data_IF_782316280797
#
_entry.id   IF_782316280797
#
_cell.length_a   1.000
_cell.length_b   1.000
_cell.length_c   1.000
_cell.angle_alpha   90.00
_cell.angle_beta   90.00
_cell.angle_gamma   90.00
#
_symmetry.space_group_name_H-M   'P 1'
#
loop_
_entity.id
_entity.type
_entity.pdbx_description
1 polymer ?
#
# COMPACT_ATOMS: atom_id res chain seq x y z
N UNK A 1 -68.61 42.43 25.79
CA UNK A 1 -67.55 42.53 24.61
C UNK A 1 -67.87 41.83 23.72
N UNK A 2 -67.89 41.80 22.63
CA UNK A 2 -68.55 40.42 21.80
C UNK A 2 -67.03 39.47 21.57
N UNK A 3 -67.17 38.06 21.81
CA UNK A 3 -66.31 37.02 21.37
C UNK A 3 -66.24 37.09 19.91
N UNK A 4 -65.32 37.27 18.99
CA UNK A 4 -65.50 37.07 17.68
C UNK A 4 -65.01 35.67 17.49
N UNK A 5 -65.23 34.73 17.20
CA UNK A 5 -65.29 33.38 16.91
C UNK A 5 -63.95 34.19 15.24
N UNK A 6 -63.22 33.63 15.53
CA UNK A 6 -62.23 33.67 14.54
C UNK A 6 -62.24 32.57 13.46
N UNK A 7 -63.15 31.86 12.54
CA UNK A 7 -63.24 31.06 11.84
C UNK A 7 -61.60 30.95 10.88
N UNK A 8 -60.82 30.06 11.12
CA UNK A 8 -60.05 30.05 10.68
C UNK A 8 -60.12 29.40 8.96
N UNK A 9 -60.11 30.32 8.37
CA UNK A 9 -60.03 29.73 6.54
C UNK A 9 -59.26 28.69 6.15
N UNK A 10 -59.93 27.83 5.77
CA UNK A 10 -59.25 26.73 5.23
C UNK A 10 -58.34 27.45 3.59
N UNK A 11 -56.82 27.13 3.78
CA UNK A 11 -56.29 27.53 3.05
C UNK A 11 -56.68 26.64 1.71
N UNK A 12 -56.44 27.36 0.37
CA UNK A 12 -56.75 26.85 -0.58
C UNK A 12 -56.18 25.32 -1.21
N UNK A 13 -56.36 24.24 -1.76
CA UNK A 13 -56.25 23.07 -1.27
C UNK A 13 -54.32 23.09 -1.94
N UNK A 14 -53.75 22.94 -0.97
CA UNK A 14 -52.30 22.46 -1.32
C UNK A 14 -52.75 21.00 -2.02
N UNK A 15 -53.08 20.38 -3.23
CA UNK A 15 -52.81 19.53 -4.05
C UNK A 15 -52.36 18.01 -3.44
N UNK A 16 -52.87 17.18 -2.33
CA UNK A 16 -52.55 16.53 -2.09
C UNK A 16 -51.45 15.22 -2.80
N UNK A 17 -50.18 15.34 -2.89
CA UNK A 17 -48.75 14.80 -3.69
C UNK A 17 -48.28 13.81 -2.78
N UNK A 18 -49.12 12.82 -2.07
CA UNK A 18 -48.52 11.66 -1.38
C UNK A 18 -48.36 10.54 -2.44
N UNK A 19 -47.15 10.37 -2.40
CA UNK A 19 -46.79 8.96 -3.09
C UNK A 19 -46.82 7.80 -1.79
N UNK A 20 -47.45 6.90 -1.99
CA UNK A 20 -47.47 5.61 -1.02
C UNK A 20 -47.38 4.48 -1.95
N UNK A 21 -45.94 4.08 -1.52
CA UNK A 21 -45.78 2.66 -2.26
C UNK A 21 -46.37 0.94 -1.65
N UNK A 22 -46.88 0.29 -1.77
CA UNK A 22 -47.18 -0.87 -1.33
C UNK A 22 -46.95 -2.08 -1.97
N UNK A 23 -46.80 -2.80 -1.42
CA UNK A 23 -46.23 -4.70 -1.73
C UNK A 23 -47.78 -5.10 -1.86
N UNK A 24 -47.46 -6.31 -3.20
CA UNK A 24 -48.47 -7.04 -3.78
C UNK A 24 -49.33 -7.49 -2.26
N UNK A 25 -48.47 -7.79 -1.55
CA UNK A 25 -49.40 -8.25 -0.40
C UNK A 25 -50.18 -7.03 0.79
N UNK A 26 -50.51 -6.02 0.01
CA UNK A 26 -51.05 -5.01 0.33
C UNK A 26 -50.44 -3.61 1.50
N UNK A 27 -49.46 -4.58 2.18
CA UNK A 27 -48.66 -3.34 3.16
C UNK A 27 -47.99 -2.46 2.42
N UNK A 28 -48.37 -1.19 3.35
CA UNK A 28 -47.40 -0.17 2.99
C UNK A 28 -45.88 -0.16 3.34
N UNK A 29 -44.94 0.46 2.19
CA UNK A 29 -43.71 0.31 2.76
C UNK A 29 -43.47 1.98 2.62
N UNK A 30 -43.30 2.56 1.90
CA UNK A 30 -42.93 4.13 2.01
C UNK A 30 -44.27 4.93 1.57
N UNK A 31 -44.19 5.93 2.39
CA UNK A 31 -45.11 7.21 2.19
C UNK A 31 -44.05 8.52 2.21
N UNK A 32 -44.12 9.37 0.66
CA UNK A 32 -42.99 10.17 0.78
C UNK A 32 -43.81 11.38 -0.19
N UNK A 33 -43.62 12.50 -0.48
CA UNK A 33 -43.75 13.65 -1.37
C UNK A 33 -43.57 13.45 -2.56
N UNK A 34 -44.27 13.80 -3.85
CA UNK A 34 -44.18 14.05 -5.38
C UNK A 34 -42.83 15.24 -5.29
N UNK A 35 -42.96 16.11 -4.29
CA UNK A 35 -42.04 17.15 -4.55
C UNK A 35 -40.48 16.47 -4.02
N UNK A 36 -40.58 15.80 -3.10
CA UNK A 36 -39.16 15.19 -2.20
C UNK A 36 -38.39 14.29 -3.39
N UNK A 37 -39.21 13.74 -4.07
CA UNK A 37 -38.91 12.36 -4.58
C UNK A 37 -38.88 12.98 -6.51
N UNK A 38 -39.54 13.36 -7.04
CA UNK A 38 -39.82 14.06 -8.67
C UNK A 38 -39.61 13.18 -9.87
N UNK A 39 -38.90 11.80 -9.94
CA UNK A 39 -38.95 10.53 -10.66
C UNK A 39 -39.09 9.34 -9.86
N UNK A 40 -40.16 8.16 -10.90
CA UNK A 40 -39.51 6.96 -10.76
C UNK A 40 -38.57 5.94 -10.11
N UNK A 41 -37.33 6.50 -11.23
CA UNK A 41 -35.81 6.37 -10.46
C UNK A 41 -35.52 7.09 -9.15
N UNK A 42 -35.57 8.19 -8.45
CA UNK A 42 -35.69 8.80 -7.09
C UNK A 42 -36.59 8.04 -6.30
N UNK A 43 -37.61 7.47 -6.51
CA UNK A 43 -38.21 6.69 -5.61
C UNK A 43 -38.12 5.21 -5.40
N UNK A 44 -37.24 4.59 -6.32
CA UNK A 44 -36.93 3.39 -6.27
C UNK A 44 -35.88 3.42 -5.70
N UNK A 45 -34.88 4.24 -5.84
CA UNK A 45 -33.68 4.63 -4.60
C UNK A 45 -34.22 5.07 -2.99
N UNK A 46 -35.25 5.82 -3.11
CA UNK A 46 -35.94 5.88 -1.69
C UNK A 46 -36.63 4.91 -1.05
N UNK A 47 -37.05 4.01 -1.83
CA UNK A 47 -37.09 2.22 -1.13
C UNK A 47 -36.27 1.32 -1.38
N UNK A 48 -35.16 1.58 -1.99
CA UNK A 48 -33.62 1.05 -1.36
C UNK A 48 -33.50 1.64 -0.48
N UNK A 49 -33.24 2.50 0.02
CA UNK A 49 -32.70 3.45 0.99
C UNK A 49 -33.17 2.65 2.46
N UNK A 50 -34.48 2.87 2.08
CA UNK A 50 -35.88 2.52 3.52
C UNK A 50 -36.00 1.03 3.47
N UNK A 51 -36.02 -0.12 2.53
CA UNK A 51 -36.40 -1.38 2.85
C UNK A 51 -35.10 -2.03 1.88
N UNK A 52 -34.03 -1.61 1.54
CA UNK A 52 -32.71 -2.21 1.52
C UNK A 52 -33.28 -3.40 0.06
N UNK A 53 -34.27 -2.99 -1.19
CA UNK A 53 -34.37 -3.40 -2.13
C UNK A 53 -33.68 -2.78 -3.52
N UNK A 54 -33.55 -3.96 -4.23
CA UNK A 54 -32.30 -3.41 -5.01
C UNK A 54 -33.26 -2.82 -5.94
N UNK A 55 -32.70 -1.70 -6.44
CA UNK A 55 -33.43 -0.87 -7.52
C UNK A 55 -34.02 -1.54 -8.78
N UNK A 56 -32.95 -2.32 -9.48
CA UNK A 56 -33.49 -3.32 -10.99
C UNK A 56 -34.49 -4.01 -10.67
N UNK A 57 -34.47 -4.41 -9.45
CA UNK A 57 -35.67 -5.57 -8.86
C UNK A 57 -37.05 -4.71 -8.63
N UNK A 58 -37.15 -4.07 -8.90
CA UNK A 58 -38.31 -2.72 -8.42
C UNK A 58 -39.32 -2.90 -9.61
N UNK A 59 -40.42 -3.40 -9.71
CA UNK A 59 -41.08 -2.75 -10.60
C UNK A 59 -42.22 -2.11 -9.96
N UNK A 60 -42.48 -0.99 -10.66
CA UNK A 60 -43.53 0.34 -9.91
C UNK A 60 -45.01 0.25 -10.85
N UNK A 61 -45.75 -0.02 -10.44
CA UNK A 61 -47.09 -0.17 -11.29
C UNK A 61 -47.96 1.18 -10.51
N UNK A 62 -48.75 1.83 -11.23
CA UNK A 62 -49.94 2.38 -11.05
C UNK A 62 -51.06 2.03 -12.10
N UNK A 63 -52.20 2.03 -11.43
CA UNK A 63 -53.36 1.14 -11.77
C UNK A 63 -52.84 -0.01 -12.90
N UNK A 64 -52.42 -0.30 -12.81
CA UNK A 64 -51.67 -1.72 -13.55
C UNK A 64 -50.79 -1.54 -14.56
N UNK A 65 -50.28 -0.31 -14.95
CA UNK A 65 -49.52 0.22 -16.04
C UNK A 65 -47.97 0.07 -15.16
N UNK A 66 -46.66 -0.10 -16.03
CA UNK A 66 -45.49 -0.45 -15.41
C UNK A 66 -45.11 1.25 -15.45
N UNK A 67 -44.40 1.75 -14.54
CA UNK A 67 -43.69 3.21 -14.47
C UNK A 67 -41.87 3.18 -14.77
N UNK A 68 -41.92 3.66 -16.00
CA UNK A 68 -40.60 3.86 -16.42
C UNK A 68 -40.11 4.93 -15.23
N UNK A 69 -38.80 4.09 -15.43
CA UNK A 69 -37.46 5.11 -14.55
C UNK A 69 -37.54 6.81 -14.75
N UNK A 70 -37.75 6.88 -15.99
CA UNK A 70 -38.32 8.84 -16.28
C UNK A 70 -39.50 9.18 -16.11
N UNK A 71 -40.01 8.88 -15.50
CA UNK A 71 -42.02 8.98 -15.06
C UNK A 71 -41.91 10.11 -14.19
N UNK A 72 -42.40 10.90 -14.65
CA UNK A 72 -42.44 12.08 -13.69
C UNK A 72 -43.61 11.83 -12.59
N UNK A 73 -43.33 12.14 -11.43
CA UNK A 73 -44.73 11.87 -10.15
C UNK A 73 -44.81 13.24 -9.59
N UNK A 74 -45.82 13.61 -10.09
CA UNK A 74 -46.61 15.01 -10.13
C UNK A 74 -47.66 14.87 -9.06
N UNK A 75 -48.69 14.16 -8.64
CA UNK A 75 -49.60 13.74 -8.10
C UNK A 75 -50.15 12.73 -6.99
N UNK A 76 -51.04 12.94 -6.58
CA UNK A 76 -51.19 11.70 -5.65
C UNK A 76 -50.96 10.42 -6.00
N UNK A 77 -50.17 9.64 -5.66
CA UNK A 77 -50.43 7.78 -6.82
C UNK A 77 -50.10 7.38 -5.57
N UNK A 78 -50.70 5.70 -5.56
CA UNK A 78 -51.02 4.71 -5.01
C UNK A 78 -50.16 3.82 -6.00
N UNK A 79 -49.08 3.53 -5.58
CA UNK A 79 -48.22 2.48 -6.33
C UNK A 79 -47.52 1.27 -5.62
N UNK A 80 -48.17 0.06 -6.34
CA UNK A 80 -47.80 -0.66 -6.54
C UNK A 80 -46.21 -1.53 -6.55
N UNK A 81 -45.75 -2.17 -5.64
CA UNK A 81 -44.43 -2.29 -5.96
C UNK A 81 -44.42 -4.49 -5.97
N UNK A 82 -43.62 -4.46 -7.46
CA UNK A 82 -43.53 -6.00 -7.24
C UNK A 82 -41.76 -6.18 -7.47
N UNK A 83 -41.39 -6.79 -6.78
CA UNK A 83 -40.24 -7.28 -6.53
C UNK A 83 -40.06 -8.20 -7.45
N UNK A 84 -38.99 -7.98 -8.72
CA UNK A 84 -38.34 -9.35 -9.64
C UNK A 84 -37.42 -10.52 -9.05
N UNK A 85 -37.77 -11.46 -9.33
CA UNK A 85 -36.35 -12.15 -9.40
C UNK A 85 -35.27 -12.23 -10.24
N UNK A 86 -34.09 -12.64 -10.01
CA UNK A 86 -33.35 -12.64 -11.06
C UNK A 86 -33.78 -13.68 -12.21
N UNK A 87 -33.13 -13.28 -13.35
CA UNK A 87 -33.24 -14.21 -14.72
C UNK A 87 -31.97 -15.16 -14.84
N UNK A 88 -32.44 -16.01 -15.02
CA UNK A 88 -30.98 -16.50 -16.23
C UNK A 88 -30.60 -16.08 -17.35
N UNK A 89 -29.29 -15.38 -17.24
CA UNK A 89 -28.65 -14.60 -18.33
C UNK A 89 -28.21 -15.59 -19.49
N UNK A 90 -28.06 -15.70 -20.52
CA UNK A 90 -27.57 -15.90 -21.43
C UNK A 90 -25.89 -15.64 -21.34
N UNK A 91 -25.14 -16.53 -21.89
CA UNK A 91 -23.80 -16.31 -22.20
C UNK A 91 -23.37 -14.62 -23.20
N UNK A 92 -24.49 -14.41 -24.10
CA UNK A 92 -24.33 -13.83 -25.04
C UNK A 92 -24.89 -12.72 -24.25
N UNK A 93 -25.50 -12.74 -23.26
CA UNK A 93 -26.25 -11.33 -22.64
C UNK A 93 -25.28 -10.95 -21.54
N UNK A 94 -24.75 -12.02 -20.67
CA UNK A 94 -23.37 -11.74 -19.90
C UNK A 94 -21.82 -11.13 -20.96
N UNK A 95 -21.72 -11.84 -22.28
CA UNK A 95 -20.77 -10.86 -22.64
C UNK A 95 -20.43 -9.28 -22.94
N UNK A 96 -21.54 -9.25 -23.58
CA UNK A 96 -22.40 -7.69 -23.85
C UNK A 96 -22.38 -6.86 -22.40
N UNK A 97 -23.06 -7.35 -21.56
CA UNK A 97 -22.72 -6.61 -20.17
C UNK A 97 -21.49 -6.02 -19.81
N UNK A 98 -20.28 -7.03 -19.66
CA UNK A 98 -19.27 -6.70 -19.52
C UNK A 98 -18.24 -5.92 -20.55
N UNK A 99 -18.71 -6.34 -22.15
CA UNK A 99 -18.15 -5.16 -23.24
C UNK A 99 -18.63 -3.85 -22.86
N UNK A 100 -20.08 -3.53 -22.51
CA UNK A 100 -20.59 -2.13 -21.89
C UNK A 100 -19.82 -1.79 -21.00
N UNK A 101 -19.53 -2.24 -19.86
CA UNK A 101 -18.50 -1.85 -18.97
C UNK A 101 -17.09 -1.89 -19.51
N UNK A 102 -16.75 -2.34 -20.27
CA UNK A 102 -15.22 -2.46 -20.87
C UNK A 102 -14.91 -0.99 -21.58
N UNK A 103 -16.29 -1.05 -22.60
CA UNK A 103 -16.28 0.49 -23.46
C UNK A 103 -16.64 1.70 -22.81
N UNK A 104 -16.70 1.76 -21.25
CA UNK A 104 -17.43 2.73 -20.25
C UNK A 104 -18.85 3.13 -20.72
N UNK A 105 -20.10 2.39 -21.68
CA UNK A 105 -20.55 2.78 -22.47
C UNK A 105 -22.14 2.56 -20.73
N UNK A 106 -21.97 3.72 -20.26
CA UNK A 106 -23.23 4.08 -18.94
C UNK A 106 -24.70 3.62 -19.54
N UNK A 107 -24.86 3.82 -20.45
CA UNK A 107 -26.33 3.92 -21.06
C UNK A 107 -26.36 2.49 -21.37
N UNK A 108 -25.42 1.97 -21.88
CA UNK A 108 -25.69 0.23 -22.53
C UNK A 108 -25.53 -0.38 -20.86
N UNK A 109 -24.82 -0.44 -20.16
CA UNK A 109 -24.94 -0.35 -18.86
C UNK A 109 -26.49 -0.61 -17.98
N UNK A 110 -26.48 0.30 -18.00
CA UNK A 110 -27.63 0.87 -17.35
C UNK A 110 -29.73 0.26 -17.72
N UNK A 111 -28.88 0.09 -19.31
CA UNK A 111 -30.29 -0.89 -20.24
C UNK A 111 -30.27 -1.99 -20.02
N UNK A 112 -29.07 -2.87 -19.65
CA UNK A 112 -28.99 -3.90 -19.44
C UNK A 112 -29.13 -4.63 -18.14
N UNK A 113 -28.64 -3.86 -17.12
CA UNK A 113 -29.09 -3.55 -15.82
C UNK A 113 -30.84 -3.67 -15.55
N UNK A 114 -31.51 -3.35 -16.40
CA UNK A 114 -32.91 -3.05 -16.35
C UNK A 114 -33.74 -4.50 -16.45
N UNK A 115 -33.27 -5.36 -16.98
CA UNK A 115 -33.71 -6.99 -17.26
C UNK A 115 -33.11 -7.17 -15.69
N UNK A 116 -33.68 -7.84 -14.57
CA UNK A 116 -33.30 -8.32 -13.42
C UNK A 116 -32.45 -9.79 -13.62
N UNK A 117 -30.91 -9.30 -13.79
CA UNK A 117 -30.01 -10.56 -14.21
C UNK A 117 -29.03 -10.27 -12.96
N UNK A 118 -28.13 -11.77 -12.96
CA UNK A 118 -27.55 -11.17 -11.70
C UNK A 118 -26.50 -10.27 -12.06
N UNK A 119 -25.49 -9.30 -11.27
CA UNK A 119 -24.91 -8.59 -11.91
C UNK A 119 -23.38 -8.88 -11.65
N UNK A 120 -23.14 -10.24 -10.94
CA UNK A 120 -21.69 -10.61 -10.49
C UNK A 120 -21.40 -11.84 -11.66
N UNK A 121 -21.13 -11.28 -12.58
CA UNK A 121 -21.03 -12.29 -13.70
C UNK A 121 -19.84 -12.61 -13.98
N UNK A 122 -18.95 -13.50 -14.15
CA UNK A 122 -17.66 -13.99 -15.16
C UNK A 122 -17.69 -14.14 -16.32
N UNK A 123 -16.60 -13.14 -16.94
CA UNK A 123 -16.54 -14.08 -18.43
C UNK A 123 -15.97 -15.25 -18.37
N UNK A 124 -15.88 -15.74 -19.54
CA UNK A 124 -15.62 -17.60 -19.48
C UNK A 124 -14.39 -17.36 -19.85
N UNK A 125 -13.83 -16.54 -20.49
CA UNK A 125 -12.39 -16.07 -20.91
C UNK A 125 -11.02 -16.72 -19.53
N UNK A 126 -10.24 -16.45 -19.81
CA UNK A 126 -8.56 -16.49 -18.97
C UNK A 126 -8.73 -14.69 -18.73
N UNK A 127 -8.41 -14.51 -17.37
CA UNK A 127 -8.30 -12.97 -16.90
C UNK A 127 -10.05 -12.26 -16.92
N UNK A 128 -10.81 -13.52 -16.83
CA UNK A 128 -12.41 -12.85 -16.28
C UNK A 128 -12.32 -11.71 -15.05
N UNK A 129 -12.78 -10.28 -15.54
CA UNK A 129 -12.98 -9.57 -14.51
C UNK A 129 -14.91 -9.81 -14.58
N UNK A 130 -15.12 -10.09 -13.53
CA UNK A 130 -16.30 -9.02 -12.93
C UNK A 130 -16.75 -8.11 -13.36
N UNK A 131 -17.95 -7.60 -13.46
CA UNK A 131 -18.08 -5.92 -14.09
C UNK A 131 -17.98 -5.03 -13.00
N UNK A 132 -18.10 -5.41 -11.78
CA UNK A 132 -17.21 -4.65 -10.86
C UNK A 132 -16.26 -4.82 -10.41
N UNK A 133 -15.15 -5.23 -10.55
CA UNK A 133 -13.72 -5.44 -11.10
C UNK A 133 -13.52 -4.33 -12.02
N UNK A 134 -14.07 -4.62 -13.49
CA UNK A 134 -13.38 -3.96 -14.60
C UNK A 134 -14.28 -2.48 -14.35
N UNK A 135 -15.25 -2.12 -13.41
CA UNK A 135 -15.24 -0.47 -13.34
C UNK A 135 -14.28 -0.09 -12.28
N UNK A 136 -14.51 -0.73 -11.52
CA UNK A 136 -13.20 -0.31 -10.62
C UNK A 136 -12.19 0.01 -10.76
N UNK A 137 -11.07 -1.26 -11.47
CA UNK A 137 -10.02 -0.46 -12.35
C UNK A 137 -9.66 0.15 -12.81
N UNK A 138 -10.56 0.30 -13.44
CA UNK A 138 -10.80 1.58 -14.79
C UNK A 138 -11.51 2.96 -14.39
N UNK A 139 -11.68 3.14 -12.98
CA UNK A 139 -12.07 4.50 -12.35
C UNK A 139 -13.71 4.81 -12.63
N UNK A 140 -14.50 3.63 -13.35
CA UNK A 140 -15.80 4.51 -13.72
C UNK A 140 -16.58 4.17 -12.47
N UNK A 141 -16.75 5.74 -12.30
CA UNK A 141 -17.60 5.96 -11.17
C UNK A 141 -19.58 5.95 -11.32
N UNK A 142 -19.71 6.12 -12.35
CA UNK A 142 -20.85 6.12 -12.99
C UNK A 142 -21.50 4.57 -12.95
N UNK A 143 -20.62 3.83 -13.62
CA UNK A 143 -20.96 2.35 -13.64
C UNK A 143 -20.89 1.26 -12.44
N UNK A 144 -19.76 1.74 -11.37
CA UNK A 144 -19.68 1.64 -10.27
C UNK A 144 -21.10 1.92 -9.50
N UNK A 145 -21.47 3.00 -9.73
CA UNK A 145 -23.13 2.89 -9.07
C UNK A 145 -23.84 2.49 -9.51
N UNK A 146 -23.99 2.09 -10.47
CA UNK A 146 -25.43 1.23 -11.30
C UNK A 146 -24.74 -0.30 -10.55
N UNK A 147 -23.75 -0.25 -10.80
CA UNK A 147 -23.59 -2.38 -10.61
C UNK A 147 -23.91 -2.60 -8.38
N UNK A 148 -23.63 -1.68 -8.29
CA UNK A 148 -23.75 -1.44 -6.28
C UNK A 148 -25.07 -1.06 -6.40
N UNK A 149 -26.19 -0.19 -7.16
CA UNK A 149 -27.50 -0.60 -7.10
C UNK A 149 -27.97 -1.78 -7.54
N UNK A 150 -27.76 -2.56 -8.50
CA UNK A 150 -28.23 -3.76 -8.93
C UNK A 150 -27.59 -4.83 -7.56
N UNK A 151 -26.73 -4.41 -6.66
CA UNK A 151 -26.56 -5.13 -5.68
C UNK A 151 -25.29 -5.88 -5.85
N UNK A 152 -24.41 -5.59 -7.02
CA UNK A 152 -23.11 -6.82 -7.36
C UNK A 152 -22.44 -6.43 -5.81
N UNK A 153 -22.02 -8.08 -5.46
CA UNK A 153 -20.83 -8.26 -4.73
C UNK A 153 -20.04 -7.83 -4.63
N UNK A 154 -19.39 -6.94 -3.37
CA UNK A 154 -18.95 -5.71 -3.40
C UNK A 154 -17.28 -6.69 -3.97
N UNK A 155 -17.09 -7.93 -3.11
CA UNK A 155 -15.99 -8.16 -2.61
C UNK A 155 -15.58 -9.52 -3.25
N UNK A 156 -16.59 -9.84 -4.54
CA UNK A 156 -16.61 -10.65 -5.77
C UNK A 156 -15.40 -10.97 -6.68
N UNK A 157 -14.66 -11.68 -6.67
CA UNK A 157 -13.11 -11.74 -6.95
C UNK A 157 -13.28 -12.47 -8.71
N UNK A 158 -12.03 -11.84 -9.15
CA UNK A 158 -12.18 -11.50 -10.65
C UNK A 158 -11.65 -12.96 -10.71
N UNK A 159 -10.79 -13.69 -12.07
CA UNK A 159 -10.25 -14.95 -12.31
C UNK A 159 -8.78 -14.69 -11.62
N UNK A 160 -8.24 -13.92 -11.35
CA UNK A 160 -7.26 -13.70 -11.07
C UNK A 160 -7.01 -13.85 -9.43
N UNK A 161 -8.27 -14.03 -8.68
CA UNK A 161 -8.52 -13.38 -7.10
C UNK A 161 -7.89 -11.98 -6.89
N UNK A 162 -8.72 -11.37 -8.25
CA UNK A 162 -8.58 -9.62 -7.72
C UNK A 162 -10.08 -9.23 -7.18
N UNK A 163 -10.11 -8.71 -6.15
CA UNK A 163 -11.40 -7.72 -5.88
C UNK A 163 -11.26 -6.85 -6.57
N UNK A 164 -12.51 -5.80 -6.69
CA UNK A 164 -13.03 -4.81 -6.64
C UNK A 164 -11.99 -3.61 -5.69
N UNK A 165 -11.94 -4.07 -4.88
CA UNK A 165 -11.05 -3.19 -3.72
C UNK A 165 -9.78 -3.15 -4.28
N UNK A 166 -9.00 -4.31 -4.45
CA UNK A 166 -7.63 -4.70 -4.82
C UNK A 166 -7.26 -3.84 -6.18
N UNK A 167 -7.83 -3.92 -7.22
CA UNK A 167 -7.84 -3.52 -8.30
C UNK A 167 -8.22 -1.57 -8.27
N UNK A 168 -9.40 -1.13 -7.65
CA UNK A 168 -9.56 0.27 -7.56
C UNK A 168 -7.83 0.75 -6.38
N UNK A 169 -7.02 0.14 -5.77
CA UNK A 169 -6.20 0.05 -5.22
C UNK A 169 -5.40 0.18 -5.81
N UNK A 170 -5.14 -1.09 -6.51
CA UNK A 170 -3.68 -0.71 -7.52
C UNK A 170 -3.68 0.40 -8.86
N UNK A 171 -4.88 0.19 -9.18
CA UNK A 171 -5.39 1.39 -10.42
C UNK A 171 -5.28 2.89 -9.80
N UNK A 172 -5.24 3.19 -8.37
CA UNK A 172 -5.04 4.56 -7.23
C UNK A 172 -6.22 5.50 -7.75
N UNK A 173 -7.61 4.35 -8.00
CA UNK A 173 -8.91 5.01 -7.53
C UNK A 173 -9.37 4.87 -6.47
N UNK A 174 -8.79 6.43 -5.82
CA UNK A 174 -9.80 6.98 -4.69
C UNK A 174 -10.74 7.50 -4.52
N UNK A 175 -11.54 7.73 -5.27
CA UNK A 175 -12.63 7.80 -5.36
C UNK A 175 -13.77 6.42 -5.35
N UNK A 176 -13.28 5.74 -5.85
CA UNK A 176 -14.04 4.08 -5.79
C UNK A 176 -13.31 3.53 -4.75
N UNK A 177 -12.60 3.72 -4.27
CA UNK A 177 -12.06 2.77 -2.86
C UNK A 177 -13.09 3.33 -1.97
N UNK A 178 -13.04 4.62 -1.92
CA UNK A 178 -13.92 4.87 -1.13
C UNK A 178 -15.41 4.90 -1.10
N UNK A 179 -16.13 4.66 -2.05
CA UNK A 179 -17.06 4.31 -2.41
C UNK A 179 -17.19 2.24 -1.99
N UNK A 180 -16.22 1.82 -2.71
CA UNK A 180 -16.47 0.38 -2.07
C UNK A 180 -16.44 0.31 -0.32
N UNK A 181 -15.88 1.13 -0.01
CA UNK A 181 -15.41 0.67 1.15
C UNK A 181 -16.39 1.57 2.15
N UNK A 182 -17.63 2.27 1.60
CA UNK A 182 -18.66 2.94 2.04
C UNK A 182 -19.77 1.79 1.96
N UNK A 183 -19.51 0.74 1.12
CA UNK A 183 -20.58 -0.30 0.72
C UNK A 183 -20.08 -1.33 1.46
N UNK A 184 -19.16 -1.18 2.27
CA UNK A 184 -18.68 -2.15 2.89
C UNK A 184 -17.57 -3.17 2.62
N UNK A 185 -17.04 -3.18 1.48
CA UNK A 185 -15.90 -4.24 0.89
C UNK A 185 -15.11 -4.39 2.48
N UNK A 186 -14.86 -5.68 1.96
CA UNK A 186 -13.91 -6.19 2.74
C UNK A 186 -12.52 -5.80 2.63
N UNK A 187 -11.47 -5.11 3.44
CA UNK A 187 -10.24 -4.75 3.74
C UNK A 187 -8.84 -5.70 3.46
N UNK A 188 -9.40 -7.04 3.91
CA UNK A 188 -8.67 -8.01 4.08
C UNK A 188 -8.40 -9.21 3.42
N UNK A 189 -9.63 -8.96 2.44
CA UNK A 189 -9.52 -9.96 1.28
C UNK A 189 -8.22 -9.97 -0.01
N UNK A 190 -7.36 -10.28 0.28
CA UNK A 190 -6.13 -10.03 -0.55
C UNK A 190 -6.28 -10.83 -2.04
N UNK A 191 -5.12 -10.44 -2.87
CA UNK A 191 -4.87 -11.13 -4.36
C UNK A 191 -4.45 -12.51 -3.99
N UNK A 192 -4.00 -12.99 -5.25
CA UNK A 192 -3.21 -14.43 -4.89
C UNK A 192 -2.15 -14.44 -4.52
N UNK A 193 -1.19 -13.39 -4.52
CA UNK A 193 -0.21 -13.40 -3.68
C UNK A 193 -0.57 -12.74 -2.07
N UNK A 194 -1.67 -12.91 -1.87
CA UNK A 194 -2.13 -12.29 0.01
C UNK A 194 -1.95 -11.37 -0.01
N UNK A 195 -1.57 -10.12 -1.30
CA UNK A 195 -1.66 -8.83 -1.13
C UNK A 195 -3.06 -8.01 -0.56
N UNK A 196 -3.04 -8.07 0.57
CA UNK A 196 -4.77 -6.80 1.05
C UNK A 196 -4.01 -5.54 0.25
N UNK A 197 -5.39 -5.05 0.38
CA UNK A 197 -5.17 -3.62 -0.30
C UNK A 197 -4.37 -2.35 0.37
N UNK A 198 -4.00 -2.87 1.57
CA UNK A 198 -3.25 -1.71 2.69
C UNK A 198 -1.11 -2.17 2.36
N UNK A 199 -1.28 -3.32 1.53
CA UNK A 199 0.08 -3.60 1.18
C UNK A 199 -0.04 -3.21 -0.24
N UNK A 200 -0.58 -3.54 -0.77
CA UNK A 200 -1.16 -2.91 -2.50
C UNK A 200 -0.77 -1.65 -2.32
N UNK A 201 -1.53 -0.60 -1.48
CA UNK A 201 -0.98 1.00 -1.22
C UNK A 201 -0.58 1.06 -0.62
N UNK A 202 0.64 0.44 -0.01
CA UNK A 202 2.02 0.33 0.46
C UNK A 202 3.28 0.31 -0.60
N UNK A 203 2.86 -0.61 -1.66
CA UNK A 203 3.73 -0.93 -2.88
C UNK A 203 3.96 -0.08 -3.97
N UNK A 204 2.50 0.62 -4.39
CA UNK A 204 2.13 1.38 -5.78
C UNK A 204 2.67 2.62 -5.34
N UNK A 205 2.78 3.17 -4.39
CA UNK A 205 3.29 4.91 -3.69
C UNK A 205 2.31 5.86 -4.46
N UNK A 206 3.32 6.74 -4.59
CA UNK A 206 2.34 8.42 -5.63
C UNK A 206 1.52 8.87 -4.29
N UNK A 207 0.51 9.82 -4.91
CA UNK A 207 -0.11 10.82 -4.14
C UNK A 207 -1.84 10.33 -4.14
N UNK A 208 -1.89 9.37 -4.35
CA UNK A 208 -3.34 9.00 -4.70
C UNK A 208 -3.76 7.44 -3.26
N UNK A 209 -2.52 6.50 -3.79
CA UNK A 209 -1.98 5.28 -2.90
C UNK A 209 -1.90 5.85 -0.98
N UNK A 210 -1.43 7.43 -1.25
CA UNK A 210 -1.31 7.80 0.22
C UNK A 210 -3.04 7.92 0.57
N UNK A 211 -3.69 8.98 0.38
CA UNK A 211 -5.11 8.80 0.29
C UNK A 211 -5.65 7.46 0.47
N UNK A 212 -5.53 6.50 -0.53
CA UNK A 212 -5.91 5.33 -0.17
C UNK A 212 -5.40 4.28 1.14
N UNK A 213 -4.13 4.33 1.43
CA UNK A 213 -4.45 4.09 2.79
C UNK A 213 -4.94 4.62 4.01
N UNK A 214 -4.67 5.69 3.94
CA UNK A 214 -5.72 6.59 4.60
C UNK A 214 -6.99 5.82 4.93
N UNK A 215 -7.62 5.94 3.83
CA UNK A 215 -8.86 5.61 3.68
C UNK A 215 -9.17 4.15 4.09
N UNK A 216 -8.04 3.43 3.70
CA UNK A 216 -8.18 1.79 4.53
C UNK A 216 -8.40 1.85 6.00
N UNK A 217 -6.98 2.11 6.43
CA UNK A 217 -7.10 2.32 7.99
C UNK A 217 -7.91 3.02 8.62
N UNK A 218 -9.03 4.20 7.83
CA UNK A 218 -10.20 4.56 8.53
C UNK A 218 -11.17 3.87 8.32
N UNK A 219 -10.97 2.84 7.44
CA UNK A 219 -12.40 1.59 7.24
C UNK A 219 -11.49 0.61 8.32
N UNK A 220 -10.50 0.28 9.13
CA UNK A 220 -9.95 -0.33 10.11
C UNK A 220 -9.02 -1.38 9.57
N UNK A 221 -8.47 -1.41 8.10
CA UNK A 221 -7.65 -2.63 7.70
C UNK A 221 -6.81 -3.10 8.85
N UNK A 222 -6.47 -4.16 8.85
CA UNK A 222 -5.16 -4.46 9.62
C UNK A 222 -4.14 -3.73 9.32
N UNK A 223 -3.28 -3.61 10.31
CA UNK A 223 -2.15 -2.33 10.07
C UNK A 223 -1.04 -3.70 10.21
N UNK A 224 -1.13 -4.42 10.61
CA UNK A 224 -0.08 -6.01 10.62
C UNK A 224 -0.26 -7.03 9.37
N UNK A 225 -1.78 -6.72 8.81
CA UNK A 225 -1.54 -7.75 7.61
C UNK A 225 -0.56 -8.34 6.87
N UNK A 226 -0.47 -9.41 6.75
CA UNK A 226 0.97 -9.97 5.79
C UNK A 226 0.35 -10.70 4.52
N UNK A 227 1.18 -10.04 3.62
CA UNK A 227 0.96 -10.82 2.19
C UNK A 227 1.59 -12.29 2.30
N UNK A 228 1.75 -13.19 1.63
CA UNK A 228 2.76 -14.51 1.38
C UNK A 228 4.13 -14.01 1.75
N UNK A 229 4.88 -13.46 1.99
CA UNK A 229 5.87 -13.20 2.40
C UNK A 229 6.13 -12.88 3.88
N UNK A 230 5.18 -12.80 4.51
CA UNK A 230 5.08 -12.04 5.32
C UNK A 230 5.50 -11.10 5.67
N UNK A 231 5.42 -9.78 4.36
CA UNK A 231 5.65 -8.53 4.68
C UNK A 231 4.17 -7.79 5.22
N UNK A 232 4.26 -7.01 6.18
CA UNK A 232 3.53 -6.07 6.44
C UNK A 232 3.24 -4.78 5.64
N UNK A 233 2.48 -4.69 5.69
CA UNK A 233 2.40 -2.71 4.80
C UNK A 233 3.07 -1.66 5.07
N UNK A 234 4.03 -1.61 6.79
CA UNK A 234 5.19 -1.20 6.65
C UNK A 234 6.57 -1.28 6.36
N UNK A 235 6.53 -2.38 6.07
CA UNK A 235 7.67 -3.38 5.12
C UNK A 235 7.88 -3.20 3.45
N UNK A 236 7.04 -3.44 3.19
CA UNK A 236 6.47 -3.10 1.73
C UNK A 236 6.86 -1.68 1.45
N UNK A 237 6.03 -0.75 2.08
CA UNK A 237 6.16 0.62 1.80
C UNK A 237 8.00 1.14 2.03
N UNK A 238 8.68 0.72 2.90
CA UNK A 238 9.86 1.05 3.28
C UNK A 238 10.82 0.17 1.92
N UNK A 239 10.47 -0.60 1.51
CA UNK A 239 10.87 -1.65 0.29
C UNK A 239 10.81 -0.70 -0.87
N UNK A 240 9.79 -0.14 -1.43
CA UNK A 240 9.39 0.22 -2.88
C UNK A 240 9.67 1.51 -2.45
N UNK A 241 9.77 2.14 -1.34
CA UNK A 241 10.03 4.04 -0.91
C UNK A 241 9.03 4.65 -0.64
N UNK A 242 7.91 4.58 0.03
CA UNK A 242 6.91 5.13 -0.50
C UNK A 242 6.96 5.84 0.89
N UNK A 243 7.50 6.88 1.49
CA UNK A 243 7.70 8.16 2.40
C UNK A 243 6.41 8.73 2.94
N UNK A 244 5.35 8.90 2.21
CA UNK A 244 4.29 8.96 2.85
C UNK A 244 3.22 8.02 3.54
N UNK A 245 3.14 7.23 2.87
CA UNK A 245 2.78 5.90 3.39
C UNK A 245 3.73 5.38 4.65
N UNK A 246 4.96 5.32 4.65
CA UNK A 246 5.28 5.06 6.21
C UNK A 246 5.39 5.69 7.20
N UNK A 247 4.89 7.13 6.94
CA UNK A 247 4.91 8.21 7.58
C UNK A 247 3.00 7.86 8.30
N UNK A 248 2.71 7.52 7.59
CA UNK A 248 1.12 7.63 7.79
C UNK A 248 1.00 6.22 9.00
N UNK A 249 1.63 4.72 8.11
CA UNK A 249 2.07 3.79 9.76
C UNK A 249 2.51 3.79 10.28
N UNK A 250 3.33 5.02 10.38
CA UNK A 250 4.31 5.10 11.64
C UNK A 250 3.80 5.79 12.82
N UNK A 251 2.67 6.56 12.47
CA UNK A 251 1.57 7.71 12.97
C UNK A 251 0.75 6.41 13.73
N UNK A 252 0.01 5.69 12.59
CA UNK A 252 -0.96 4.62 13.60
C UNK A 252 -0.41 3.54 14.20
N UNK A 253 1.08 3.57 14.72
CA UNK A 253 1.69 2.67 15.18
C UNK A 253 1.92 1.21 14.88
N UNK A 254 2.02 1.35 13.48
CA UNK A 254 2.79 -0.21 12.88
C UNK A 254 4.12 -0.76 13.70
N UNK A 255 4.42 -1.61 13.89
CA UNK A 255 5.31 -2.39 14.61
C UNK A 255 6.97 -2.14 13.58
N UNK A 256 7.66 -1.47 14.14
CA UNK A 256 8.55 -1.32 13.37
C UNK A 256 9.98 -2.46 12.99
N UNK A 257 9.55 -3.62 14.28
CA UNK A 257 10.82 -5.21 14.08
C UNK A 257 9.71 -6.08 13.33
N UNK A 258 8.72 -5.94 12.79
CA UNK A 258 7.95 -6.75 12.27
C UNK A 258 8.84 -7.69 10.73
N UNK A 259 9.43 -8.97 11.15
CA UNK A 259 9.71 -9.72 10.02
C UNK A 259 9.59 -10.65 8.81
N UNK A 260 9.61 -10.33 7.83
CA UNK A 260 9.54 -11.36 6.90
C UNK A 260 9.98 -12.50 6.95
N UNK A 261 9.08 -13.54 5.76
CA UNK A 261 9.77 -14.55 6.14
C UNK A 261 11.15 -15.06 5.89
N UNK A 262 12.05 -14.23 5.29
CA UNK A 262 13.20 -14.11 5.45
C UNK A 262 14.00 -13.51 6.33
N UNK A 263 13.27 -13.10 7.59
CA UNK A 263 13.74 -12.71 9.13
C UNK A 263 14.42 -11.33 8.64
N UNK A 264 13.98 -10.41 7.76
CA UNK A 264 14.03 -8.68 7.02
C UNK A 264 12.74 -7.74 7.95
N UNK A 265 13.59 -7.08 8.41
CA UNK A 265 12.84 -5.61 8.84
C UNK A 265 12.48 -4.80 8.10
N UNK A 266 11.23 -3.76 8.14
CA UNK A 266 11.40 -2.86 7.31
C UNK A 266 12.47 -1.75 7.62
N UNK A 267 13.16 -1.33 8.39
CA UNK A 267 14.50 -0.39 8.51
C UNK A 267 15.42 -1.26 7.48
N UNK A 268 15.64 -2.76 7.64
CA UNK A 268 16.74 -3.66 6.72
C UNK A 268 16.14 -3.40 4.64
N UNK A 269 15.27 -3.32 4.91
CA UNK A 269 14.94 -3.10 3.52
C UNK A 269 14.50 -1.92 2.72
N UNK A 270 14.38 -1.01 3.16
CA UNK A 270 14.78 0.64 3.38
C UNK A 270 16.15 0.84 3.25
N UNK A 271 17.12 0.33 4.22
CA UNK A 271 18.58 0.81 4.37
C UNK A 271 19.18 -0.31 2.61
N UNK A 272 18.64 -1.21 2.39
CA UNK A 272 19.04 -1.90 0.53
C UNK A 272 18.76 -1.12 0.33
N UNK A 273 17.51 -0.90 -0.47
CA UNK A 273 16.88 0.21 -1.13
C UNK A 273 17.65 1.75 -1.20
N UNK A 274 18.42 2.29 0.14
CA UNK A 274 18.83 3.29 -0.28
C UNK A 274 17.82 4.35 -0.34
N UNK A 275 17.12 4.08 0.85
CA UNK A 275 15.85 5.30 0.76
C UNK A 275 16.19 5.88 2.06
N UNK A 276 16.97 6.81 1.92
CA UNK A 276 17.47 7.33 3.07
C UNK A 276 16.46 8.68 4.15
N UNK A 277 15.55 8.89 3.29
CA UNK A 277 14.72 9.95 4.24
C UNK A 277 13.45 8.97 5.01
N UNK A 278 13.30 7.18 4.57
CA UNK A 278 12.31 6.61 4.95
C UNK A 278 13.75 5.70 6.48
N UNK A 279 14.71 5.52 5.91
CA UNK A 279 15.41 5.21 6.98
C UNK A 279 15.70 6.21 8.46
N UNK A 280 15.67 7.44 7.87
CA UNK A 280 15.45 8.60 9.17
C UNK A 280 14.21 8.54 9.84
N UNK A 281 13.53 8.49 8.92
CA UNK A 281 12.34 8.35 9.87
C UNK A 281 11.56 6.82 11.08
N UNK A 282 12.57 6.19 10.44
CA UNK A 282 12.11 4.52 11.21
C UNK A 282 13.17 4.63 12.28
N UNK A 283 14.72 5.79 11.76
CA UNK A 283 15.34 5.47 12.96
C UNK A 283 15.24 6.53 14.33
N UNK A 284 14.21 7.43 13.45
CA UNK A 284 13.83 8.59 15.18
C UNK A 284 12.79 7.95 15.76
N UNK A 285 11.71 6.95 14.97
CA UNK A 285 10.83 6.05 15.69
C UNK A 285 11.33 5.04 16.53
N UNK A 286 12.19 4.21 15.93
CA UNK A 286 13.28 3.29 16.87
C UNK A 286 13.75 3.57 17.97
N UNK A 287 14.03 5.10 18.59
CA UNK A 287 15.07 5.58 19.29
C UNK A 287 14.31 4.69 20.76
N UNK A 288 15.46 3.74 21.19
CA UNK A 288 15.43 2.87 22.07
C UNK A 288 15.16 1.43 22.16
N UNK A 289 14.60 0.81 20.79
CA UNK A 289 14.84 -0.05 20.55
C UNK A 289 15.97 -0.78 20.11
N UNK A 290 16.18 -2.22 20.63
CA UNK A 290 17.37 -2.77 20.35
C UNK A 290 17.31 -2.99 18.93
N UNK A 291 18.82 -3.18 17.99
CA UNK A 291 18.72 -3.55 16.51
C UNK A 291 20.02 -3.97 16.52
N UNK A 292 19.71 -5.10 15.15
CA UNK A 292 20.85 -6.20 15.41
C UNK A 292 22.67 -5.76 14.89
N UNK A 293 22.15 -4.73 14.27
CA UNK A 293 23.00 -3.72 13.06
C UNK A 293 23.10 -4.37 11.95
N UNK A 294 22.10 -5.05 11.31
CA UNK A 294 21.84 -5.72 10.17
C UNK A 294 21.59 -4.15 8.90
N UNK A 295 21.01 -3.11 9.55
CA UNK A 295 20.76 -1.85 8.50
C UNK A 295 22.18 -1.81 8.17
N UNK A 296 22.87 -1.49 8.88
CA UNK A 296 24.39 -0.76 9.04
C UNK A 296 25.23 -1.49 8.44
N UNK A 297 25.63 -2.77 8.69
CA UNK A 297 26.13 -3.63 7.93
C UNK A 297 25.91 -3.75 6.31
N UNK A 298 24.50 -3.82 6.09
CA UNK A 298 23.98 -3.59 4.44
C UNK A 298 24.22 -2.47 4.26
N UNK A 299 24.09 -1.50 4.53
CA UNK A 299 24.43 0.02 3.95
C UNK A 299 26.08 -0.19 4.01
N UNK A 300 26.80 -0.67 4.87
CA UNK A 300 28.35 -0.40 4.86
C UNK A 300 28.74 -1.73 2.83
N UNK A 301 28.04 -2.67 2.66
CA UNK A 301 28.17 -3.81 1.75
C UNK A 301 27.76 -3.20 0.55
N UNK A 302 27.17 -2.48 0.68
CA UNK A 302 26.42 -2.12 -0.85
C UNK A 302 27.11 -0.57 -1.00
N UNK A 303 27.59 -0.13 -0.07
CA UNK A 303 28.07 1.44 0.02
C UNK A 303 26.81 2.69 -0.15
N UNK A 304 25.92 2.28 0.78
CA UNK A 304 24.93 3.22 0.71
C UNK A 304 25.48 4.67 1.80
N UNK A 305 26.09 5.58 1.39
CA UNK A 305 26.73 6.45 2.23
C UNK A 305 26.01 7.15 3.46
N UNK A 306 24.61 7.38 2.68
CA UNK A 306 23.80 8.18 3.14
C UNK A 306 22.91 7.71 4.31
N UNK A 307 22.58 5.88 4.16
CA UNK A 307 22.45 5.65 4.95
C UNK A 307 22.90 5.41 5.96
N UNK A 308 24.23 4.93 5.30
CA UNK A 308 25.17 5.06 6.99
C UNK A 308 25.57 5.94 7.68
N UNK A 309 25.21 7.10 6.61
CA UNK A 309 25.48 8.39 7.95
C UNK A 309 24.42 8.65 9.02
N UNK A 310 23.13 8.44 8.40
CA UNK A 310 21.79 8.40 9.20
C UNK A 310 21.92 7.61 10.21
N UNK A 311 22.13 6.53 9.83
CA UNK A 311 22.61 4.93 11.25
C UNK A 311 23.51 5.18 12.10
N UNK A 312 24.49 5.65 12.01
CA UNK A 312 25.29 6.55 12.71
C UNK A 312 24.96 7.52 13.76
N UNK A 313 24.48 8.60 13.36
CA UNK A 313 24.30 9.45 13.96
C UNK A 313 22.94 9.08 14.93
N UNK A 314 22.16 7.79 15.18
CA UNK A 314 21.27 7.51 15.90
C UNK A 314 21.83 6.01 16.50
N UNK A 315 23.28 5.97 16.43
CA UNK A 315 23.99 5.06 17.61
C UNK A 315 23.43 4.06 17.14
N UNK A 316 23.47 3.60 15.96
CA UNK A 316 23.65 2.45 15.33
C UNK A 316 25.08 1.30 15.87
N UNK A 317 24.95 0.27 16.50
CA UNK A 317 26.29 -0.34 16.70
C UNK A 317 26.99 -0.71 15.85
N UNK A 318 28.52 -0.24 16.10
CA UNK A 318 29.75 -0.35 14.59
C UNK A 318 29.83 -1.87 14.47
N UNK A 319 30.23 -1.97 16.10
CA UNK A 319 30.74 -3.84 15.82
C UNK A 319 29.46 -4.70 16.05
N UNK A 320 28.38 -4.70 15.72
CA UNK A 320 27.41 -5.58 15.40
C UNK A 320 27.89 -6.62 14.32
N UNK A 321 27.71 -7.90 14.02
CA UNK A 321 28.58 -8.89 13.52
C UNK A 321 26.99 -9.60 12.66
N UNK A 322 27.93 -9.67 11.56
CA UNK A 322 27.08 -11.55 10.95
C UNK A 322 27.08 -12.12 11.47
N UNK A 323 26.70 -13.82 10.54
CA UNK A 323 26.51 -15.13 11.19
C UNK A 323 27.93 -15.28 10.98
N UNK A 324 28.91 -14.90 10.10
CA UNK A 324 30.44 -14.87 9.81
C UNK A 324 31.67 -14.27 10.69
N UNK A 325 31.42 -13.36 11.66
CA UNK A 325 31.51 -12.20 12.41
C UNK A 325 31.80 -10.91 11.82
N UNK A 326 31.05 -10.41 10.91
CA UNK A 326 31.72 -9.93 9.99
C UNK A 326 31.47 -8.44 10.92
N UNK A 327 32.11 -7.70 10.81
CA UNK A 327 31.33 -6.36 10.76
C UNK A 327 30.61 -5.46 9.63
N UNK A 328 30.65 -3.81 10.36
CA UNK A 328 30.53 -3.25 8.82
C UNK A 328 31.90 -3.04 8.00
N UNK A 329 32.55 -2.47 9.02
CA UNK A 329 33.90 -1.81 8.25
C UNK A 329 34.44 -3.11 7.45
N UNK A 330 34.37 -4.60 7.77
CA UNK A 330 35.02 -5.47 6.92
C UNK A 330 34.28 -5.91 5.48
N UNK A 331 32.83 -6.12 5.64
CA UNK A 331 31.46 -5.75 4.92
C UNK A 331 32.05 -4.74 3.57
N UNK A 332 32.25 -3.40 4.10
CA UNK A 332 32.71 -2.40 3.07
C UNK A 332 34.66 -2.64 2.60
N UNK A 333 35.09 -3.31 3.25
CA UNK A 333 36.13 -3.85 2.54
C UNK A 333 36.11 -4.91 2.04
N UNK A 334 35.45 -5.87 2.16
CA UNK A 334 34.93 -7.34 1.18
C UNK A 334 34.58 -6.95 -0.40
N UNK A 335 35.05 -6.53 -1.36
CA UNK A 335 34.32 -6.21 -2.50
C UNK A 335 35.25 -6.38 -3.57
N UNK A 336 35.13 -6.74 -4.35
CA UNK A 336 36.38 -7.09 -5.68
C UNK A 336 36.13 -5.85 -6.52
N UNK A 337 35.18 -4.98 -6.18
CA UNK A 337 34.41 -3.40 -7.52
C UNK A 337 34.71 -2.67 -6.51
N UNK A 338 35.76 -1.62 -6.26
CA UNK A 338 35.66 -0.75 -6.54
C UNK A 338 34.96 0.28 -6.86
N UNK A 339 33.98 0.92 -6.10
CA UNK A 339 32.94 2.24 -6.64
C UNK A 339 33.02 3.76 -5.88
N UNK A 340 33.34 4.12 -6.63
CA UNK A 340 33.71 5.67 -5.66
C UNK A 340 33.36 6.00 -4.52
N UNK A 341 31.96 5.79 -4.19
CA UNK A 341 31.50 5.79 -3.28
C UNK A 341 31.57 5.06 -1.62
N UNK A 342 32.34 3.78 -2.04
CA UNK A 342 32.82 3.06 -1.42
C UNK A 342 33.66 3.57 -0.38
N UNK A 343 34.56 4.57 -1.04
CA UNK A 343 35.85 5.15 -0.11
C UNK A 343 35.23 6.19 0.81
N UNK A 344 34.54 6.50 0.99
CA UNK A 344 33.73 7.64 1.65
C UNK A 344 32.98 6.81 2.83
N UNK A 345 32.20 5.59 2.58
CA UNK A 345 31.54 4.48 4.01
C UNK A 345 32.84 4.04 4.32
N UNK A 346 34.48 3.37 4.40
CA UNK A 346 34.99 2.95 4.53
C UNK A 346 35.87 4.22 5.76
N UNK A 347 35.90 5.16 5.25
CA UNK A 347 36.28 6.59 5.64
C UNK A 347 35.45 7.06 6.64
N UNK A 348 34.24 7.11 6.90
CA UNK A 348 32.85 7.35 7.67
C UNK A 348 33.10 6.44 8.84
N UNK A 349 33.29 5.48 8.52
CA UNK A 349 33.24 4.33 9.77
C UNK A 349 34.65 4.37 10.18
N UNK A 350 35.39 4.48 9.75
CA UNK A 350 37.10 4.52 10.71
C UNK A 350 36.92 5.62 10.70
N UNK A 351 36.35 7.24 10.41
CA UNK A 351 36.18 7.97 11.99
C UNK A 351 35.14 8.14 12.58
N UNK A 352 34.37 7.33 12.63
CA UNK A 352 33.53 6.45 13.44
C UNK A 352 33.68 5.43 15.09
N UNK A 353 35.09 5.33 14.57
CA UNK A 353 36.13 4.71 15.36
C UNK A 353 35.70 3.10 15.61
N UNK A 354 35.17 2.57 14.21
CA UNK A 354 34.94 1.03 13.79
C UNK A 354 36.60 0.18 14.44
N UNK A 355 36.35 -0.99 14.37
CA UNK A 355 37.68 -1.21 14.96
C UNK A 355 38.49 -1.89 13.53
N UNK A 356 39.11 -1.50 13.48
CA UNK A 356 39.95 -1.14 11.78
C UNK A 356 41.04 -3.00 12.26
N UNK A 357 40.60 -3.49 13.47
CA UNK A 357 41.57 -4.67 13.51
C UNK A 357 40.96 -5.91 13.89
N UNK A 358 38.99 -5.69 13.81
CA UNK A 358 37.98 -7.18 14.18
C UNK A 358 38.37 -8.07 12.81
N UNK A 359 38.48 -9.27 13.46
CA UNK A 359 38.32 -10.31 13.37
C UNK A 359 37.80 -11.10 12.77
N UNK A 360 37.09 -11.74 11.20
CA UNK A 360 35.73 -12.56 11.30
C UNK A 360 35.83 -13.55 12.15
N UNK A 361 35.39 -15.10 11.27
CA UNK A 361 35.39 -16.11 11.75
C UNK A 361 36.44 -16.96 11.17
N UNK A 362 37.17 -16.18 9.97
CA UNK A 362 37.90 -16.83 9.17
C UNK A 362 39.12 -16.28 9.62
N UNK A 363 39.26 -15.30 10.85
CA UNK A 363 40.75 -14.51 11.41
C UNK A 363 41.03 -13.37 10.20
N UNK A 364 40.58 -13.24 9.34
CA UNK A 364 40.26 -12.24 8.90
C UNK A 364 39.82 -10.31 9.00
N UNK A 365 40.96 -9.43 8.52
CA UNK A 365 40.88 -8.10 9.40
C UNK A 365 40.17 -7.45 8.01
N UNK A 366 39.75 -5.85 8.59
CA UNK A 366 39.24 -4.99 7.08
C UNK A 366 40.78 -5.10 6.20
N UNK A 367 41.36 -4.69 7.09
CA UNK A 367 43.02 -4.10 6.09
C UNK A 367 43.52 -5.52 5.40
N UNK A 368 43.13 -6.77 5.92
CA UNK A 368 43.34 -8.27 4.76
C UNK A 368 42.13 -8.18 3.84
N UNK A 369 40.93 -7.29 3.98
CA UNK A 369 40.30 -7.91 2.90
C UNK A 369 40.43 -6.56 1.58
N UNK A 370 41.09 -5.24 2.25
CA UNK A 370 41.53 -3.84 1.50
C UNK A 370 42.68 -4.49 0.67
N UNK A 371 43.83 -5.10 1.47
CA UNK A 371 44.84 -5.75 0.35
C UNK A 371 44.58 -6.68 -0.87
N UNK A 372 44.06 -7.77 -0.11
CA UNK A 372 43.13 -8.87 -1.24
C UNK A 372 43.12 -8.35 -2.66
N UNK A 373 42.23 -6.85 -2.62
CA UNK A 373 41.29 -6.69 -3.39
C UNK A 373 41.81 -5.52 -4.13
N UNK A 374 43.29 -5.11 -3.53
CA UNK A 374 44.03 -4.14 -4.20
C UNK A 374 43.71 -2.53 -3.92
N UNK A 375 42.65 -2.37 -3.38
CA UNK A 375 41.90 -1.41 -2.63
C UNK A 375 42.90 0.06 -1.86
N UNK A 376 43.80 0.43 -2.16
CA UNK A 376 44.62 1.45 -2.13
C UNK A 376 44.75 2.48 -0.92
N UNK A 377 43.13 3.13 -1.34
CA UNK A 377 42.36 4.13 -0.36
C UNK A 377 42.09 3.28 1.08
N UNK A 378 41.37 1.93 0.69
CA UNK A 378 41.13 1.51 2.18
C UNK A 378 42.54 1.31 2.60
N UNK A 379 43.16 0.53 2.20
CA UNK A 379 44.50 0.25 2.91
C UNK A 379 44.97 1.43 3.60
N UNK A 380 45.27 2.64 3.05
CA UNK A 380 45.73 3.96 3.48
C UNK A 380 44.98 4.21 5.52
N UNK A 381 43.51 4.24 4.68
CA UNK A 381 42.51 5.00 5.99
C UNK A 381 42.53 3.86 6.90
N UNK A 382 42.95 2.60 7.03
CA UNK A 382 42.69 1.01 8.00
C UNK A 382 44.08 1.60 8.68
N UNK A 383 45.32 1.29 7.63
CA UNK A 383 46.75 1.68 8.60
C UNK A 383 46.31 2.96 9.11
N UNK A 384 46.36 4.53 8.89
CA UNK A 384 45.87 5.60 9.41
C UNK A 384 44.89 5.28 10.56
N UNK A 385 44.32 4.52 10.61
CA UNK A 385 43.48 4.10 12.16
C UNK A 385 43.78 3.64 12.92
N UNK A 386 45.19 2.94 12.86
CA UNK A 386 46.30 2.17 13.67
C UNK A 386 45.47 0.02 13.58
N UNK A 387 44.86 -0.17 11.97
CA UNK A 387 45.36 -1.02 11.73
C UNK A 387 46.55 -2.29 11.53
N UNK A 388 46.61 -3.57 11.94
CA UNK A 388 47.76 -4.16 12.48
C UNK A 388 48.67 -4.46 11.20
N UNK A 389 49.67 -4.07 11.01
CA UNK A 389 50.07 -4.52 8.94
C UNK A 389 51.11 -5.62 9.49
N UNK A 390 51.54 -6.11 10.51
CA UNK A 390 51.67 -7.66 10.54
C UNK A 390 50.89 -8.99 10.81
N UNK A 391 49.62 -8.74 10.43
CA UNK A 391 48.50 -9.73 10.60
C UNK A 391 48.88 -10.96 9.64
N UNK A 392 48.59 -11.74 9.96
CA UNK A 392 48.17 -13.62 8.86
C UNK A 392 47.31 -13.92 8.80
N UNK A 393 47.03 -14.59 7.63
CA UNK A 393 45.78 -15.27 7.35
C UNK A 393 45.76 -16.29 8.32
N UNK A 394 45.04 -17.61 8.29
CA UNK A 394 44.63 -18.88 9.06
C UNK A 394 45.53 -19.53 8.63
N UNK A 395 46.20 -19.54 6.87
CA UNK A 395 47.03 -19.97 6.77
C UNK A 395 48.79 -19.71 6.58
N UNK A 396 48.86 -18.70 7.57
CA UNK A 396 50.21 -18.09 7.86
C UNK A 396 50.15 -17.12 6.80
N UNK A 397 49.92 -16.63 5.90
CA UNK A 397 50.21 -15.77 4.83
C UNK A 397 50.21 -15.01 5.39
N UNK A 398 50.97 -13.35 5.15
CA UNK A 398 51.62 -12.19 5.55
C UNK A 398 50.65 -11.35 4.22
N UNK A 399 50.07 -10.16 4.71
CA UNK A 399 49.16 -8.63 3.89
C UNK A 399 50.72 -8.85 2.56
N UNK A 400 51.91 -8.89 2.93
CA UNK A 400 52.46 -8.67 1.64
C UNK A 400 52.75 -9.54 0.74
N UNK A 401 52.64 -10.69 1.17
CA UNK A 401 52.54 -11.68 0.01
C UNK A 401 50.97 -12.02 -0.69
N UNK A 402 49.99 -11.39 0.37
CA UNK A 402 48.48 -10.89 -0.32
C UNK A 402 48.25 -10.08 -1.49
N UNK A 403 49.52 -8.81 -1.44
CA UNK A 403 49.42 -7.80 -2.59
C UNK A 403 50.19 -8.23 -4.21
N UNK A 404 50.48 -9.53 -3.81
CA UNK A 404 50.77 -10.06 -5.08
C UNK A 404 50.92 -9.10 -5.93
N UNK A 405 52.18 -8.55 -5.53
CA UNK A 405 53.37 -7.21 -6.44
C UNK A 405 52.72 -5.68 -7.00
N UNK A 406 51.43 -5.57 -6.39
CA UNK A 406 51.06 -4.07 -6.12
C UNK A 406 52.33 -3.14 -5.57
N UNK A 407 53.03 -2.71 -6.08
CA UNK A 407 54.26 -2.12 -5.29
C UNK A 407 53.68 -0.68 -4.43
N UNK A 408 52.17 0.22 -4.39
CA UNK A 408 51.67 1.19 -3.63
C UNK A 408 51.48 0.75 -2.71
N UNK A 409 50.67 -0.83 -2.83
CA UNK A 409 50.27 -1.28 -1.58
C UNK A 409 51.37 -2.09 -0.74
N UNK A 410 52.42 -2.10 -1.88
CA UNK A 410 53.73 -2.90 -0.31
C UNK A 410 54.45 -1.35 0.25
N UNK A 411 54.55 -0.37 -0.66
CA UNK A 411 54.96 0.99 0.11
C UNK A 411 54.35 0.94 0.93
N UNK A 412 52.50 1.10 1.26
CA UNK A 412 52.07 2.19 2.08
C UNK A 412 52.13 0.94 3.60
N UNK A 413 52.44 -0.61 3.19
CA UNK A 413 52.42 -1.43 4.29
C UNK A 413 54.04 -1.58 5.05
N UNK A 414 54.91 -1.08 4.28
CA UNK A 414 56.11 -0.95 4.57
C UNK A 414 56.48 0.71 4.87
N UNK A 415 55.60 1.63 5.28
CA UNK A 415 55.81 3.43 5.55
C UNK A 415 55.41 2.65 6.80
N UNK A 416 56.54 2.97 8.11
CA UNK A 416 56.59 3.16 9.37
C UNK A 416 55.65 5.27 9.66
N UNK A 417 56.35 5.83 8.92
CA UNK A 417 55.60 7.28 9.40
C UNK A 417 54.24 7.41 9.56
N UNK A 418 53.05 6.77 8.82
CA UNK A 418 51.56 6.80 8.82
C UNK A 418 51.10 7.29 10.02
N UNK A 419 51.46 7.28 11.78
CA UNK A 419 51.26 7.15 12.46
C UNK A 419 50.37 7.42 13.44
N UNK A 420 49.61 8.56 12.59
CA UNK A 420 49.00 9.74 13.64
C UNK A 420 47.89 10.62 12.51
N UNK A 421 46.77 10.45 12.80
CA UNK A 421 45.69 11.46 12.21
C UNK A 421 46.04 12.29 13.28
N UNK A 422 45.88 13.73 12.98
CA UNK A 422 45.85 14.82 13.76
C UNK A 422 44.42 15.16 13.92
N UNK A 423 44.86 15.07 15.66
CA UNK A 423 42.98 15.15 16.27
C UNK A 423 42.83 16.46 16.06
N UNK A 424 41.93 16.56 15.21
CA UNK A 424 40.99 17.95 14.44
C UNK A 424 39.94 17.43 14.87
N UNK A 425 39.17 18.35 15.82
CA UNK A 425 37.64 19.21 16.25
C UNK A 425 36.67 18.40 16.01
N UNK A 426 36.27 18.01 17.57
CA UNK A 426 34.78 17.99 17.59
C UNK A 426 33.58 18.01 16.34
N UNK A 427 32.66 17.39 15.81
CA UNK A 427 31.82 17.61 14.49
C UNK A 427 30.94 16.68 14.98
N UNK A 428 30.12 17.22 16.28
CA UNK A 428 28.66 16.60 16.18
C UNK A 428 27.94 18.12 17.05
N UNK A 429 27.62 18.91 15.72
CA UNK A 429 26.17 19.96 16.11
C UNK A 429 25.39 19.49 14.86
#
# INVERSE_FOLDING_TARGET
MKRRRFVGKQRPGTADKTLRVFKTSGEELVSTSAEEVGSVRELKLRVRALCGLPRFRQRLLHEGVVLEDDTRLESRMDIQLVLLNFCEATEEEEDELTAAVKSHDVASVEQKLQRPQCPDILETSEGADTPLCAASGNGNMEILHLLLEARADVDAANGEDDTPLSLATIHGNVDVVDTLLKARADTEVGTRDEETPLTLAAAEGGREHWKIARLLLQARADIEATNSDNETPLFVACEFGNEPVVSLLLQARADLNAENCMGRTPMLAASTEDHVRIVRRLARAAVGTESDGAPLRVAAKLGRFQVLRVLLAFRADLEARDPHDRTALSLACDRRKEFSSRGSVVQLLVQARANANAKDEHGLTPLWYAVRHDHLRHVRLLLEAGADRQQTDPRGKTLREAARDNIQVLRLLSNRKLLRMPRKKSWMR
#
